data_IF_507065580472
#
_entry.id   IF_507065580472
#
_cell.length_a   1.000
_cell.length_b   1.000
_cell.length_c   1.000
_cell.angle_alpha   90.00
_cell.angle_beta   90.00
_cell.angle_gamma   90.00
#
_symmetry.space_group_name_H-M   'P 1'
#
loop_
_entity.id
_entity.type
_entity.pdbx_description
1 polymer ?
#
# COMPACT_ATOMS: atom_id res chain seq x y z
N UNK A 1 -3.37 24.31 32.39
CA UNK A 1 -4.28 23.48 32.12
C UNK A 1 -5.49 23.71 31.54
N UNK A 2 -6.37 24.70 31.91
CA UNK A 2 -7.61 24.67 31.48
C UNK A 2 -7.74 25.34 30.18
N UNK A 3 -6.93 26.28 29.23
CA UNK A 3 -6.81 26.46 28.28
C UNK A 3 -6.89 25.26 27.27
N UNK A 4 -5.72 24.25 27.83
CA UNK A 4 -5.06 22.79 27.17
C UNK A 4 -6.72 21.98 26.54
N UNK A 5 -7.68 22.05 27.79
CA UNK A 5 -8.63 21.30 27.66
C UNK A 5 -9.54 21.91 27.02
N UNK A 6 -9.69 23.15 27.34
CA UNK A 6 -11.08 23.80 25.94
C UNK A 6 -10.17 23.80 24.68
N UNK A 7 -9.21 23.98 24.29
CA UNK A 7 -9.03 23.55 22.97
C UNK A 7 -8.36 22.15 22.37
N UNK A 8 -8.70 21.07 23.60
CA UNK A 8 -9.09 19.77 22.90
C UNK A 8 -7.51 19.08 22.98
N UNK A 9 -6.40 20.04 22.85
CA UNK A 9 -4.92 19.69 22.68
C UNK A 9 -4.95 18.43 24.53
N UNK A 10 -5.12 18.46 25.49
CA UNK A 10 -4.69 18.01 26.11
C UNK A 10 -4.54 16.59 25.63
N UNK A 11 -5.48 15.85 25.11
CA UNK A 11 -5.07 14.42 24.79
C UNK A 11 -3.89 14.43 24.55
N UNK A 12 -3.39 15.41 23.71
CA UNK A 12 -1.42 14.91 23.39
C UNK A 12 -0.82 15.18 23.88
N UNK A 13 -1.24 15.98 25.15
CA UNK A 13 -0.42 16.16 26.45
C UNK A 13 -0.20 15.00 27.32
N UNK A 14 -1.04 14.29 27.86
CA UNK A 14 -1.98 13.11 28.64
C UNK A 14 -0.95 11.99 27.96
N UNK A 15 -0.92 11.84 26.39
CA UNK A 15 -0.21 10.59 25.61
C UNK A 15 1.48 11.25 25.84
N UNK A 16 1.67 12.18 26.28
CA UNK A 16 3.27 12.31 26.29
C UNK A 16 3.79 11.99 28.22
N UNK A 17 2.42 12.41 29.11
CA UNK A 17 2.94 11.82 30.29
C UNK A 17 2.73 10.31 30.67
N UNK A 18 1.76 9.83 29.66
CA UNK A 18 2.00 7.99 29.59
C UNK A 18 3.10 7.62 29.30
N UNK A 19 4.10 8.18 28.01
CA UNK A 19 4.90 8.08 27.13
C UNK A 19 6.40 8.02 28.30
N UNK A 20 6.19 8.57 29.51
CA UNK A 20 7.26 9.10 30.59
C UNK A 20 7.87 7.77 30.62
N UNK A 21 9.20 7.00 29.99
CA UNK A 21 10.02 5.73 30.85
C UNK A 21 11.11 6.24 30.98
N UNK A 22 11.81 5.43 31.90
CA UNK A 22 13.41 5.23 32.09
C UNK A 22 13.73 4.46 30.74
N UNK A 23 14.74 4.99 30.01
CA UNK A 23 15.18 5.20 28.68
C UNK A 23 16.08 3.54 28.92
N UNK A 24 16.11 2.53 28.17
CA UNK A 24 16.69 1.59 27.95
C UNK A 24 18.44 1.67 27.93
N UNK A 25 19.19 0.62 28.55
CA UNK A 25 20.42 0.86 28.15
C UNK A 25 21.54 1.57 29.15
N UNK A 26 23.13 1.40 28.42
CA UNK A 26 23.54 2.75 29.52
C UNK A 26 23.58 4.25 29.29
N UNK A 27 22.22 4.54 28.28
CA UNK A 27 22.50 5.74 28.65
C UNK A 27 21.24 6.44 29.74
N UNK A 28 20.85 5.57 30.55
CA UNK A 28 20.29 5.63 31.54
C UNK A 28 21.02 6.57 32.64
N UNK A 29 22.48 5.60 32.84
CA UNK A 29 23.48 6.51 33.53
C UNK A 29 24.57 8.00 32.92
N UNK A 30 23.98 8.15 31.55
CA UNK A 30 24.14 9.09 31.30
C UNK A 30 23.44 10.71 31.03
N UNK A 31 22.87 11.10 32.37
CA UNK A 31 22.04 12.32 32.61
C UNK A 31 21.01 12.34 31.40
N UNK A 32 20.28 11.17 30.85
CA UNK A 32 19.59 10.58 29.86
C UNK A 32 18.76 10.08 30.26
N UNK A 33 18.32 9.79 31.62
CA UNK A 33 17.32 8.15 32.33
C UNK A 33 15.81 8.25 32.06
N UNK A 34 15.00 9.79 31.31
CA UNK A 34 13.87 9.48 31.27
C UNK A 34 13.92 9.83 29.55
N UNK A 35 12.92 9.18 29.15
CA UNK A 35 12.62 9.52 27.34
C UNK A 35 10.56 9.78 27.45
N UNK A 36 10.52 10.73 26.55
CA UNK A 36 9.15 10.76 26.43
C UNK A 36 8.83 11.10 24.81
N UNK A 37 7.66 11.13 24.26
CA UNK A 37 7.18 11.72 23.33
C UNK A 37 7.19 13.18 23.10
N UNK A 38 7.03 13.61 22.17
CA UNK A 38 6.83 15.14 21.30
C UNK A 38 5.30 15.71 21.33
N UNK A 39 5.03 16.61 22.66
CA UNK A 39 3.98 16.69 22.22
C UNK A 39 3.63 17.69 21.55
N UNK A 40 2.86 18.45 21.92
CA UNK A 40 1.85 20.07 20.87
C UNK A 40 3.47 20.83 21.43
N UNK A 41 3.15 21.81 20.12
CA UNK A 41 4.16 23.21 20.39
C UNK A 41 3.19 24.22 20.08
N UNK A 42 3.49 25.08 21.25
CA UNK A 42 2.94 26.31 21.11
C UNK A 42 3.55 27.63 20.67
N UNK A 43 3.44 28.19 19.35
CA UNK A 43 3.54 29.51 18.52
C UNK A 43 3.26 30.80 19.42
N UNK A 44 3.96 31.64 19.62
CA UNK A 44 3.91 32.57 20.19
C UNK A 44 4.79 33.59 19.50
N UNK A 45 3.87 35.21 19.16
CA UNK A 45 4.81 36.13 19.01
C UNK A 45 5.83 36.68 19.25
N UNK A 46 6.50 36.57 20.36
CA UNK A 46 7.29 36.77 21.07
C UNK A 46 7.65 36.39 22.65
N UNK A 47 8.56 36.23 23.76
CA UNK A 47 8.89 35.24 24.73
C UNK A 47 8.29 35.87 25.89
N UNK A 48 6.94 36.75 26.14
CA UNK A 48 6.05 37.19 27.19
C UNK A 48 5.28 36.21 27.41
N UNK A 49 4.66 35.96 28.74
CA UNK A 49 3.91 34.68 28.93
C UNK A 49 4.20 33.17 28.70
N UNK A 50 5.89 33.12 28.47
CA UNK A 50 6.07 31.86 28.38
C UNK A 50 6.12 30.83 29.71
N UNK A 51 6.64 31.71 30.95
CA UNK A 51 6.44 31.17 32.15
C UNK A 51 4.97 30.24 32.44
N UNK A 52 3.95 30.79 32.31
CA UNK A 52 2.40 29.55 31.82
C UNK A 52 2.70 28.46 31.71
N UNK A 53 3.47 28.07 30.63
CA UNK A 53 3.17 27.19 30.10
C UNK A 53 5.15 25.96 29.74
N UNK A 54 5.97 26.72 30.34
CA UNK A 54 7.20 26.32 30.50
C UNK A 54 6.67 24.82 31.67
N UNK A 55 6.47 25.24 32.62
CA UNK A 55 6.32 23.47 33.63
C UNK A 55 5.38 22.42 32.97
N UNK A 56 4.46 22.71 31.75
CA UNK A 56 3.72 21.56 31.24
C UNK A 56 4.70 20.31 30.78
N UNK A 57 4.76 19.27 31.06
CA UNK A 57 6.05 18.37 30.73
C UNK A 57 4.94 18.21 28.69
N UNK A 58 5.70 18.21 28.14
CA UNK A 58 5.31 17.80 26.49
C UNK A 58 4.86 18.51 25.69
N UNK A 59 4.48 19.99 26.32
CA UNK A 59 4.31 21.17 25.16
C UNK A 59 5.40 21.85 25.59
N UNK A 60 5.91 22.07 24.05
CA UNK A 60 7.09 22.55 23.64
C UNK A 60 6.45 24.37 23.47
N UNK A 61 7.10 25.48 23.45
CA UNK A 61 7.14 26.55 22.95
C UNK A 61 8.13 27.26 22.30
N UNK A 62 7.71 28.00 21.35
CA UNK A 62 8.61 28.79 19.81
C UNK A 62 8.17 29.94 19.58
N UNK A 63 9.38 30.53 19.25
CA UNK A 63 8.63 32.07 19.38
C UNK A 63 9.09 32.21 17.59
N UNK A 64 7.54 32.73 16.71
CA UNK A 64 7.66 32.80 15.45
C UNK A 64 8.79 33.53 14.81
N UNK A 65 9.65 34.21 15.46
CA UNK A 65 11.13 35.06 14.76
C UNK A 65 11.87 34.01 14.75
N UNK A 66 11.79 32.89 15.39
CA UNK A 66 13.25 31.77 15.65
C UNK A 66 12.38 30.25 15.64
N UNK A 67 11.80 30.13 14.68
CA UNK A 67 11.18 28.64 14.67
C UNK A 67 12.32 27.83 14.04
N UNK A 68 12.36 26.63 15.08
CA UNK A 68 13.66 25.70 14.93
C UNK A 68 13.06 24.64 14.10
N UNK A 69 14.05 24.08 13.17
CA UNK A 69 13.48 23.15 11.99
C UNK A 69 13.73 21.79 12.92
N UNK A 70 14.55 21.36 13.99
CA UNK A 70 14.66 20.46 15.05
C UNK A 70 13.27 20.08 15.77
N UNK A 71 12.33 21.30 16.26
CA UNK A 71 11.38 21.23 17.11
C UNK A 71 10.36 21.36 15.57
N UNK A 72 9.96 21.48 14.62
CA UNK A 72 8.92 21.30 13.64
C UNK A 72 8.99 19.82 12.92
N UNK A 73 10.06 19.48 12.71
CA UNK A 73 10.49 17.87 12.43
C UNK A 73 10.95 17.40 13.55
N UNK A 74 10.80 17.12 14.36
CA UNK A 74 11.59 16.29 15.80
C UNK A 74 11.76 14.51 14.70
N UNK A 75 13.37 14.26 14.53
CA UNK A 75 13.32 12.91 13.93
C UNK A 75 13.57 13.08 12.39
N UNK A 76 13.29 14.10 11.98
CA UNK A 76 12.81 14.38 10.17
C UNK A 76 11.81 14.16 9.94
N UNK A 77 10.85 13.92 10.37
CA UNK A 77 9.33 13.56 10.10
C UNK A 77 8.28 14.90 10.25
N UNK A 78 8.07 15.30 9.48
CA UNK A 78 7.15 16.49 8.79
C UNK A 78 5.96 16.34 9.62
N UNK A 79 4.76 17.31 9.82
CA UNK A 79 3.39 17.37 10.65
C UNK A 79 3.77 17.11 12.06
N UNK A 80 4.27 18.50 12.43
CA UNK A 80 3.90 18.05 13.97
C UNK A 80 2.89 18.78 14.47
N UNK A 81 1.96 18.54 15.54
CA UNK A 81 0.97 19.58 16.09
C UNK A 81 1.09 20.94 16.58
N UNK A 82 1.25 21.91 15.93
CA UNK A 82 0.96 22.71 15.93
C UNK A 82 0.31 23.63 16.97
N UNK A 83 -0.02 24.60 18.34
CA UNK A 83 -0.73 25.59 18.52
C UNK A 83 -0.39 26.96 18.08
N UNK A 84 -0.90 28.11 16.84
CA UNK A 84 -0.72 29.08 16.72
C UNK A 84 -1.34 30.44 17.44
N UNK A 85 -1.05 31.42 18.22
CA UNK A 85 -1.55 32.32 18.36
C UNK A 85 -2.03 33.40 17.49
N UNK A 86 -3.46 34.51 17.45
CA UNK A 86 -3.67 34.97 16.48
C UNK A 86 -2.01 35.75 15.73
N UNK A 87 -1.40 36.38 16.78
CA UNK A 87 -0.46 37.91 16.57
C UNK A 87 1.03 36.74 15.89
N UNK A 88 1.17 35.50 16.29
CA UNK A 88 1.93 34.75 15.57
C UNK A 88 1.60 34.68 13.91
N UNK A 89 0.80 33.84 14.03
CA UNK A 89 0.01 34.14 12.90
C UNK A 89 0.31 34.89 11.74
N UNK A 90 -0.48 36.14 12.33
CA UNK A 90 -0.25 37.37 11.31
C UNK A 90 1.09 37.73 10.81
N UNK A 91 2.06 37.05 11.89
CA UNK A 91 3.29 37.74 11.74
C UNK A 91 4.28 36.89 10.80
N UNK A 92 3.67 35.53 10.44
CA UNK A 92 4.00 34.55 9.43
C UNK A 92 4.73 34.91 8.06
N UNK A 93 3.19 35.72 7.39
CA UNK A 93 3.53 36.46 6.34
C UNK A 93 4.91 37.43 5.93
N UNK A 94 5.01 38.18 7.24
CA UNK A 94 5.73 39.47 7.39
C UNK A 94 7.35 38.56 7.41
N UNK A 95 7.74 37.72 7.79
CA UNK A 95 8.74 36.67 8.18
C UNK A 95 9.03 35.71 6.80
N UNK A 96 8.33 35.12 6.36
CA UNK A 96 8.46 34.28 5.44
C UNK A 96 8.40 34.84 4.07
N UNK A 97 7.55 35.26 3.95
CA UNK A 97 6.99 36.32 2.56
C UNK A 97 5.97 35.18 2.17
N UNK A 98 5.71 35.77 0.83
CA UNK A 98 4.88 35.15 0.10
C UNK A 98 6.01 34.32 -1.47
N UNK A 99 4.66 33.71 -2.32
CA UNK A 99 5.17 33.53 -3.84
C UNK A 99 5.70 34.83 -4.60
N UNK A 100 4.57 35.85 -4.77
CA UNK A 100 5.02 36.99 -5.04
C UNK A 100 5.82 38.25 -4.51
N UNK A 101 5.70 38.13 -2.95
CA UNK A 101 6.22 39.30 -2.57
C UNK A 101 7.27 39.07 -1.28
N UNK A 102 8.59 39.74 -1.43
CA UNK A 102 9.72 39.30 -0.47
C UNK A 102 9.16 39.58 1.07
N UNK A 103 9.98 38.85 1.58
CA UNK A 103 10.09 38.69 2.98
C UNK A 103 10.54 40.03 3.82
N UNK A 104 9.72 40.47 5.17
CA UNK A 104 10.55 41.48 5.48
C UNK A 104 11.33 41.76 6.28
N UNK A 105 11.55 40.50 6.86
CA UNK A 105 12.79 40.13 7.75
C UNK A 105 14.19 39.18 7.06
N UNK A 106 13.60 38.58 6.16
CA UNK A 106 14.76 37.60 5.36
C UNK A 106 15.22 38.29 4.15
N UNK A 107 15.96 39.13 4.05
CA UNK A 107 16.51 40.28 3.24
C UNK A 107 16.75 39.18 1.47
N UNK A 108 16.28 39.34 0.53
CA UNK A 108 16.43 38.56 -0.68
C UNK A 108 15.26 37.77 -0.88
N UNK A 109 14.69 36.94 0.69
CA UNK A 109 13.62 35.76 0.46
C UNK A 109 12.62 35.59 -0.35
N UNK A 110 12.12 34.73 -0.91
CA UNK A 110 10.82 34.83 -1.37
C UNK A 110 10.61 32.75 -1.34
N UNK A 111 9.55 32.62 -1.12
CA UNK A 111 9.15 31.71 -0.94
C UNK A 111 9.53 30.09 -2.14
N UNK A 112 10.02 29.48 -2.23
CA UNK A 112 10.23 28.57 -3.35
C UNK A 112 9.14 28.05 -4.91
N UNK A 113 9.46 28.49 -5.59
CA UNK A 113 7.95 28.57 -6.46
C UNK A 113 7.66 26.74 -6.38
N UNK A 114 6.34 26.43 -6.57
CA UNK A 114 5.73 24.79 -6.50
C UNK A 114 6.44 24.26 -7.88
N UNK A 115 7.20 23.23 -8.31
CA UNK A 115 7.10 22.64 -9.48
C UNK A 115 5.97 22.31 -9.95
N UNK A 116 5.03 21.95 -9.24
CA UNK A 116 3.84 21.86 -9.88
C UNK A 116 2.50 22.71 -9.54
N UNK A 117 1.81 22.96 -10.67
CA UNK A 117 0.73 24.35 -9.93
C UNK A 117 -0.37 23.25 -9.38
N UNK A 118 -0.70 22.18 -9.71
CA UNK A 118 -1.79 21.08 -8.82
C UNK A 118 -0.91 20.10 -8.81
N UNK A 119 -1.39 19.64 -7.66
CA UNK A 119 -0.40 18.45 -6.84
C UNK A 119 -1.30 16.86 -6.78
N UNK A 120 -2.61 17.31 -7.24
CA UNK A 120 -3.51 16.00 -7.54
C UNK A 120 -3.35 15.44 -8.91
N UNK A 121 -2.22 15.29 -9.20
CA UNK A 121 -1.74 14.12 -10.61
C UNK A 121 -2.88 13.52 -10.92
N UNK A 122 -4.31 12.73 -9.98
CA UNK A 122 -4.76 12.11 -10.45
C UNK A 122 -6.36 12.50 -10.69
N UNK A 123 -6.57 13.88 -10.32
CA UNK A 123 -7.26 14.31 -11.59
C UNK A 123 -7.08 15.04 -12.48
N UNK A 124 -5.56 15.14 -12.86
CA UNK A 124 -5.15 15.44 -14.12
C UNK A 124 -5.62 14.51 -15.28
N UNK A 125 -4.92 13.22 -14.41
CA UNK A 125 -5.14 12.28 -15.54
C UNK A 125 -6.36 11.66 -15.61
N UNK A 126 -7.32 12.13 -15.07
CA UNK A 126 -8.69 11.97 -15.07
C UNK A 126 -9.62 12.97 -16.15
N UNK A 127 -8.96 13.96 -15.93
CA UNK A 127 -9.87 15.18 -16.91
C UNK A 127 -10.29 14.99 -18.16
N UNK A 128 -10.95 15.53 -19.07
CA UNK A 128 -11.41 15.08 -19.98
C UNK A 128 -10.69 15.58 -21.58
N UNK A 129 -9.95 16.45 -21.27
CA UNK A 129 -8.79 16.57 -22.25
C UNK A 129 -7.98 15.54 -22.17
N UNK A 130 -7.71 15.32 -21.30
CA UNK A 130 -6.25 13.98 -21.29
C UNK A 130 -6.98 12.46 -21.23
N UNK A 131 -7.93 12.20 -20.80
CA UNK A 131 -8.95 11.23 -21.39
C UNK A 131 -9.05 10.79 -22.58
N UNK A 132 -9.43 12.12 -23.50
CA UNK A 132 -10.20 11.70 -24.69
C UNK A 132 -8.98 11.25 -26.04
N UNK A 133 -7.65 11.70 -25.28
CA UNK A 133 -6.26 11.59 -26.34
C UNK A 133 -5.84 10.56 -25.88
N UNK A 134 -5.82 9.21 -24.58
CA UNK A 134 -5.94 8.43 -24.43
C UNK A 134 -6.38 7.14 -25.31
N UNK A 135 -5.77 6.15 -25.72
CA UNK A 135 -5.79 4.98 -26.14
C UNK A 135 -6.70 4.04 -25.43
N UNK A 136 -7.88 3.65 -26.29
CA UNK A 136 -8.87 2.86 -24.85
C UNK A 136 -8.40 1.56 -24.44
N UNK A 137 -8.89 1.64 -23.06
CA UNK A 137 -8.08 0.35 -22.68
C UNK A 137 -8.45 -0.65 -22.98
N UNK A 138 -7.69 -1.80 -23.42
CA UNK A 138 -7.60 -2.88 -24.11
C UNK A 138 -8.39 -4.02 -22.94
N UNK A 139 -9.07 -4.98 -23.29
CA UNK A 139 -9.44 -6.03 -22.71
C UNK A 139 -8.43 -6.53 -22.09
N UNK A 140 -8.84 -6.99 -20.40
CA UNK A 140 -7.52 -7.70 -20.24
C UNK A 140 -7.62 -9.22 -20.67
N UNK A 141 -6.40 -10.14 -20.54
CA UNK A 141 -5.86 -10.98 -20.72
C UNK A 141 -7.00 -12.23 -20.20
N UNK A 142 -7.68 -12.90 -20.60
CA UNK A 142 -8.54 -13.90 -19.76
C UNK A 142 -7.62 -14.50 -18.83
N UNK A 143 -8.12 -14.30 -16.99
CA UNK A 143 -7.36 -15.05 -16.35
C UNK A 143 -6.76 -16.95 -16.19
N UNK A 144 -5.97 -16.57 -16.56
CA UNK A 144 -5.59 -18.39 -16.31
C UNK A 144 -6.41 -19.46 -15.25
N UNK A 145 -6.95 -20.41 -15.53
CA UNK A 145 -7.71 -20.98 -14.78
C UNK A 145 -6.85 -21.97 -14.20
N UNK A 146 -7.35 -22.43 -12.85
CA UNK A 146 -7.17 -23.23 -11.56
C UNK A 146 -6.14 -24.95 -12.21
N UNK A 147 -7.16 -25.47 -13.55
CA UNK A 147 -6.77 -26.20 -14.09
C UNK A 147 -5.21 -26.02 -15.31
N UNK A 148 -4.50 -26.77 -14.89
CA UNK A 148 -3.21 -26.72 -15.74
C UNK A 148 -3.51 -26.86 -17.45
N UNK A 149 -3.23 -25.88 -18.31
CA UNK A 149 -3.25 -25.85 -19.66
C UNK A 149 -2.99 -27.01 -20.34
N UNK A 150 -3.46 -27.72 -21.01
CA UNK A 150 -1.98 -28.77 -21.85
C UNK A 150 -1.14 -28.30 -22.57
N UNK A 151 -0.21 -28.81 -22.76
CA UNK A 151 1.14 -28.45 -23.22
C UNK A 151 1.43 -29.36 -23.95
N UNK A 152 0.80 -30.55 -24.27
CA UNK A 152 1.20 -31.84 -25.37
C UNK A 152 0.09 -31.69 -26.38
N UNK A 153 0.74 -31.12 -27.33
CA UNK A 153 -0.81 -31.36 -28.67
C UNK A 153 -0.46 -32.64 -29.48
N UNK A 154 0.08 -33.73 -29.13
CA UNK A 154 0.21 -35.66 -29.72
C UNK A 154 -0.49 -36.35 -28.86
N UNK A 155 -0.29 -36.08 -27.37
CA UNK A 155 -1.00 -37.16 -26.15
C UNK A 155 -2.47 -36.26 -25.93
N UNK A 156 -2.32 -35.38 -25.67
CA UNK A 156 -3.72 -34.63 -24.89
C UNK A 156 -4.63 -33.97 -26.18
N UNK A 157 -6.18 -34.75 -25.91
CA UNK A 157 -6.99 -34.54 -27.73
C UNK A 157 -7.25 -33.41 -27.47
N UNK A 158 -7.65 -32.26 -26.49
CA UNK A 158 -7.90 -31.48 -26.05
C UNK A 158 -7.39 -30.50 -26.84
N UNK A 159 -5.60 -30.32 -26.62
CA UNK A 159 -5.46 -29.43 -27.24
C UNK A 159 -4.71 -29.77 -28.61
N UNK A 160 -4.57 -31.29 -28.80
CA UNK A 160 -4.60 -31.69 -30.75
C UNK A 160 -5.79 -31.13 -31.34
N UNK A 161 -7.31 -31.38 -31.17
CA UNK A 161 -8.03 -30.49 -31.75
C UNK A 161 -7.98 -29.09 -31.89
N UNK A 162 -7.67 -28.53 -30.51
CA UNK A 162 -7.78 -27.10 -31.15
C UNK A 162 -6.47 -26.29 -31.97
N UNK A 163 -5.65 -27.17 -31.90
CA UNK A 163 -4.08 -26.67 -32.84
C UNK A 163 -4.98 -27.27 -34.13
N UNK A 164 -5.20 -28.43 -34.52
CA UNK A 164 -5.36 -29.05 -35.99
C UNK A 164 -7.10 -29.84 -35.56
N UNK A 165 -8.15 -29.26 -36.26
CA UNK A 165 -9.47 -30.05 -35.65
C UNK A 165 -9.55 -31.00 -37.22
N UNK A 166 -8.72 -31.28 -38.43
CA UNK A 166 -8.49 -31.81 -38.85
C UNK A 166 -8.90 -33.13 -38.69
N UNK A 167 -7.17 -33.32 -37.30
CA UNK A 167 -7.32 -34.75 -37.08
C UNK A 167 -8.30 -35.69 -36.71
N UNK A 168 -9.47 -35.13 -36.35
CA UNK A 168 -10.76 -35.91 -36.24
C UNK A 168 -11.01 -37.08 -36.76
N UNK A 169 -11.43 -35.89 -38.08
CA UNK A 169 -11.46 -36.81 -40.05
C UNK A 169 -10.30 -37.97 -40.23
N UNK A 170 -9.32 -37.21 -40.09
CA UNK A 170 -7.94 -38.11 -40.43
C UNK A 170 -7.91 -39.34 -39.54
N UNK A 171 -8.35 -39.10 -37.89
CA UNK A 171 -8.32 -40.36 -37.13
C UNK A 171 -9.95 -40.94 -37.83
N UNK A 172 -10.94 -40.99 -38.63
CA UNK A 172 -12.02 -41.39 -38.43
C UNK A 172 -11.74 -42.58 -39.94
N UNK A 173 -11.43 -41.54 -41.13
CA UNK A 173 -10.37 -42.53 -42.32
C UNK A 173 -9.65 -43.49 -41.63
N UNK A 174 -8.76 -43.23 -40.99
CA UNK A 174 -7.72 -44.42 -40.58
C UNK A 174 -8.55 -45.62 -39.27
N UNK A 175 -9.96 -45.17 -39.35
CA UNK A 175 -10.54 -46.30 -38.47
C UNK A 175 -11.10 -47.15 -39.30
N UNK A 176 -11.37 -46.49 -40.20
CA UNK A 176 -12.26 -47.10 -42.10
C UNK A 176 -10.81 -47.88 -42.25
N UNK A 177 -9.92 -48.00 -42.57
CA UNK A 177 -8.70 -48.31 -42.96
C UNK A 177 -8.26 -49.65 -42.09
N UNK A 178 -8.37 -49.83 -40.96
CA UNK A 178 -8.11 -50.74 -39.79
C UNK A 178 -9.15 -52.13 -40.31
N UNK A 179 -7.75 -53.33 -40.40
CA UNK A 179 -9.13 -55.12 -40.58
C UNK A 179 -9.72 -55.06 -39.10
N UNK A 180 -10.74 -55.69 -39.69
CA UNK A 180 -11.96 -55.50 -38.55
C UNK A 180 -11.70 -57.00 -38.12
N UNK A 181 -11.56 -58.24 -38.20
CA UNK A 181 -10.86 -59.35 -37.71
C UNK A 181 -9.80 -59.05 -36.89
N UNK A 182 -8.88 -58.33 -36.72
CA UNK A 182 -7.89 -57.91 -35.93
C UNK A 182 -8.66 -57.17 -35.09
N UNK A 183 -9.04 -56.39 -35.28
CA UNK A 183 -10.11 -54.97 -33.95
C UNK A 183 -11.10 -55.59 -33.52
N UNK A 184 -11.81 -56.80 -33.67
CA UNK A 184 -12.53 -57.58 -32.70
C UNK A 184 -12.41 -58.51 -32.25
N UNK A 185 -11.17 -59.29 -32.43
CA UNK A 185 -10.36 -59.97 -31.70
C UNK A 185 -9.88 -59.15 -30.30
N UNK A 186 -9.23 -57.90 -30.79
CA UNK A 186 -8.81 -57.01 -29.70
C UNK A 186 -9.97 -56.17 -28.71
N UNK A 187 -10.81 -56.34 -29.26
CA UNK A 187 -12.14 -56.19 -28.38
C UNK A 187 -12.23 -57.14 -27.35
N UNK A 188 -12.70 -58.25 -28.02
CA UNK A 188 -12.74 -59.61 -26.91
C UNK A 188 -11.69 -59.54 -25.70
N UNK A 189 -11.12 -59.35 -26.32
CA UNK A 189 -9.43 -59.82 -25.52
C UNK A 189 -9.22 -58.21 -24.65
N UNK A 190 -9.76 -57.46 -24.35
CA UNK A 190 -10.04 -56.22 -23.96
C UNK A 190 -10.96 -56.00 -22.67
N UNK A 191 -12.47 -57.01 -23.42
CA UNK A 191 -13.71 -57.41 -22.98
C UNK A 191 -13.63 -58.13 -21.28
N UNK A 192 -13.02 -59.36 -21.69
CA UNK A 192 -12.71 -60.04 -21.13
C UNK A 192 -11.14 -59.66 -20.13
N UNK A 193 -10.04 -59.05 -20.25
CA UNK A 193 -9.38 -58.39 -19.25
C UNK A 193 -10.25 -57.58 -18.68
N UNK A 194 -11.01 -56.71 -18.90
CA UNK A 194 -11.71 -55.37 -18.19
C UNK A 194 -13.13 -56.78 -17.47
N UNK A 195 -13.22 -57.57 -17.77
CA UNK A 195 -14.11 -58.31 -16.76
C UNK A 195 -13.54 -58.91 -15.58
N UNK A 196 -12.24 -59.81 -16.09
CA UNK A 196 -10.99 -60.12 -14.97
C UNK A 196 -11.14 -58.94 -13.89
N UNK A 197 -10.53 -58.02 -14.14
CA UNK A 197 -10.15 -56.62 -12.96
C UNK A 197 -11.34 -56.52 -12.62
N UNK A 198 -12.69 -56.13 -13.21
CA UNK A 198 -13.61 -56.12 -12.11
C UNK A 198 -13.96 -57.11 -11.07
N UNK A 199 -13.89 -58.21 -11.91
CA UNK A 199 -14.16 -59.21 -11.13
C UNK A 199 -13.02 -59.20 -9.90
N UNK A 200 -12.04 -59.05 -9.96
CA UNK A 200 -11.38 -59.19 -8.85
C UNK A 200 -11.22 -57.85 -7.86
N UNK A 201 -11.50 -56.50 -8.39
CA UNK A 201 -11.48 -55.25 -7.41
C UNK A 201 -13.21 -55.47 -6.91
N UNK A 202 -13.68 -56.40 -7.24
CA UNK A 202 -14.98 -56.64 -6.60
C UNK A 202 -15.00 -57.83 -5.34
N UNK A 203 -14.01 -58.99 -5.87
CA UNK A 203 -13.65 -59.95 -4.80
C UNK A 203 -13.15 -58.82 -3.41
N UNK A 204 -11.88 -57.99 -3.78
CA UNK A 204 -10.77 -57.37 -2.65
C UNK A 204 -11.87 -56.50 -1.96
N UNK A 205 -13.09 -56.07 -2.14
CA UNK A 205 -14.14 -55.04 -2.00
C UNK A 205 -14.69 -56.28 -0.76
N UNK A 206 -15.23 -57.40 -1.53
CA UNK A 206 -15.71 -58.11 -0.40
C UNK A 206 -15.04 -58.85 0.63
N UNK A 207 -13.83 -59.07 0.50
CA UNK A 207 -12.95 -59.15 1.37
C UNK A 207 -12.85 -58.40 2.75
N UNK A 208 -12.89 -56.96 2.08
CA UNK A 208 -12.90 -55.84 3.07
C UNK A 208 -14.28 -55.21 3.89
N UNK A 209 -15.43 -56.27 4.18
CA UNK A 209 -16.31 -55.92 4.66
C UNK A 209 -16.75 -57.44 5.85
#
# INVERSE_FOLDING_TARGET
MAFLKVIAAIDDINRVNDSREIRAGRGKMRNRRYIARRGPMLVLPNSKGTRAFRNIFGLDIANVGALNLLHLAPGGHVGRFLIWTKSAFEQLDKIFGTFTEMSAVKKGFLLPAPMLTNTDVTRILQSEEVRRVLKPKKLPAKRSKRSKQPTNGIKNRRLRLRLNPFSKKESDMNKGLRNITNRNNRRKSKMTHSLKTRKAVRAVKKDKK
#
